data_IF_511049671637
#
_entry.id   IF_511049671637
#
_cell.length_a   1.000
_cell.length_b   1.000
_cell.length_c   1.000
_cell.angle_alpha   90.00
_cell.angle_beta   90.00
_cell.angle_gamma   90.00
#
_symmetry.space_group_name_H-M   'P 1'
#
loop_
_entity.id
_entity.type
_entity.pdbx_description
1 polymer ?
#
# COMPACT_ATOMS: atom_id res chain seq x y z
N UNK A 1 -12.08 -1.99 10.12
CA UNK A 1 -9.91 -1.03 9.87
C UNK A 1 -10.22 -0.21 8.92
N UNK A 2 -10.02 1.10 8.67
CA UNK A 2 -9.95 1.83 7.45
C UNK A 2 -8.93 1.70 6.32
N UNK A 3 -7.95 1.51 6.92
CA UNK A 3 -6.71 0.59 6.24
C UNK A 3 -7.12 -0.43 5.03
N UNK A 4 -7.94 -1.13 6.15
CA UNK A 4 -8.44 -2.60 5.16
C UNK A 4 -9.41 -2.07 3.73
N UNK A 5 -10.47 -1.01 4.16
CA UNK A 5 -11.31 -1.13 3.18
C UNK A 5 -10.47 0.22 2.20
N UNK A 6 -9.62 0.90 2.45
CA UNK A 6 -8.44 2.03 1.16
C UNK A 6 -8.14 0.81 0.36
N UNK A 7 -7.49 -0.09 1.17
CA UNK A 7 -6.37 -1.03 0.51
C UNK A 7 -7.68 -1.79 -0.67
N UNK A 8 -8.93 -2.63 -0.26
CA UNK A 8 -9.64 -3.17 -1.31
C UNK A 8 -10.43 -1.97 -1.71
N UNK A 9 -10.62 -0.56 -1.83
CA UNK A 9 -10.49 0.26 -3.07
C UNK A 9 -9.55 -0.03 -4.23
N UNK A 10 -8.53 0.20 -3.58
CA UNK A 10 -7.37 0.49 -4.16
C UNK A 10 -7.04 -0.92 -5.30
N UNK A 11 -7.31 -2.02 -4.70
CA UNK A 11 -7.10 -3.25 -5.65
C UNK A 11 -8.46 -3.28 -6.49
N UNK A 12 -9.52 -2.88 -6.47
CA UNK A 12 -10.98 -2.93 -7.43
C UNK A 12 -10.44 -1.44 -8.96
N UNK A 13 -9.62 -0.58 -7.67
CA UNK A 13 -9.92 0.48 -8.92
C UNK A 13 -8.52 0.26 -10.02
N UNK A 14 -7.25 -0.65 -9.01
CA UNK A 14 -5.90 -0.72 -10.05
C UNK A 14 -5.57 -2.01 -10.94
N UNK A 15 -6.74 -3.05 -10.47
CA UNK A 15 -6.71 -3.83 -11.12
C UNK A 15 -5.44 -4.91 -10.07
N UNK A 16 -5.24 -4.18 -9.14
CA UNK A 16 -3.83 -5.49 -8.31
C UNK A 16 -3.77 -6.72 -8.72
N UNK A 17 -2.98 -7.47 -9.36
CA UNK A 17 -2.81 -8.96 -8.48
C UNK A 17 -2.41 -9.23 -7.10
N UNK A 18 -3.15 -10.62 -6.90
CA UNK A 18 -2.72 -10.47 -5.36
C UNK A 18 -0.85 -10.58 -4.95
N UNK A 19 0.26 -11.06 -6.19
CA UNK A 19 1.64 -10.54 -5.55
C UNK A 19 1.64 -8.97 -5.28
N UNK A 20 0.97 -8.30 -6.28
CA UNK A 20 1.14 -6.63 -5.99
C UNK A 20 0.45 -5.93 -5.18
N UNK A 21 -0.59 -7.25 -4.28
CA UNK A 21 -1.18 -6.59 -3.23
C UNK A 21 -0.23 -7.06 -2.22
N UNK A 22 0.11 -7.64 -2.00
CA UNK A 22 1.52 -8.25 -0.69
C UNK A 22 2.27 -7.24 -0.96
N UNK A 23 2.64 -7.16 -1.78
CA UNK A 23 4.15 -5.68 -2.22
C UNK A 23 3.68 -4.86 -1.38
N UNK A 24 2.06 -4.08 -1.82
CA UNK A 24 1.83 -2.96 -1.15
C UNK A 24 1.62 -3.24 0.74
N UNK A 25 1.36 -4.32 1.13
CA UNK A 25 1.06 -4.57 2.20
C UNK A 25 2.27 -4.29 2.69
N UNK A 26 3.43 -5.38 2.22
CA UNK A 26 4.93 -5.50 2.62
C UNK A 26 5.53 -3.81 2.53
N UNK A 27 5.38 -3.00 1.70
CA UNK A 27 5.57 -1.69 1.74
C UNK A 27 5.41 -0.44 2.86
N UNK A 28 3.36 -1.06 3.00
CA UNK A 28 2.76 -0.35 4.02
C UNK A 28 3.27 -0.41 5.42
N UNK A 29 3.61 -1.59 5.75
CA UNK A 29 3.95 -2.17 7.39
C UNK A 29 5.41 -1.40 7.29
N UNK A 30 6.28 -1.42 6.49
CA UNK A 30 7.62 -0.69 5.88
C UNK A 30 7.61 0.99 6.50
N UNK A 31 6.60 1.36 5.83
CA UNK A 31 6.48 2.68 5.98
C UNK A 31 5.70 2.80 7.38
N UNK A 32 4.82 2.35 7.93
CA UNK A 32 4.47 2.07 9.44
C UNK A 32 5.58 2.12 10.53
N UNK A 33 6.24 0.99 10.30
CA UNK A 33 7.13 0.37 11.14
C UNK A 33 8.61 1.90 11.24
N UNK A 34 8.88 2.47 10.12
CA UNK A 34 9.36 3.74 9.71
C UNK A 34 8.71 5.10 10.79
N UNK A 35 7.02 4.85 10.53
CA UNK A 35 6.57 5.78 11.45
C UNK A 35 6.47 6.07 13.06
N UNK A 36 7.28 4.68 13.61
CA UNK A 36 7.04 3.98 14.68
C UNK A 36 5.40 4.38 14.97
N UNK A 37 5.03 3.68 13.80
CA UNK A 37 3.03 3.15 14.00
C UNK A 37 2.72 1.89 14.32
N UNK A 38 2.18 1.36 15.40
CA UNK A 38 1.87 -0.05 15.69
C UNK A 38 0.94 -0.20 14.69
N UNK A 39 -0.02 0.38 13.90
CA UNK A 39 -0.93 -0.20 13.39
C UNK A 39 -0.43 0.27 11.89
N UNK A 40 -0.95 -0.85 10.39
CA UNK A 40 -0.81 0.48 9.44
C UNK A 40 -2.23 1.21 9.17
N UNK A 41 -2.19 2.57 8.94
CA UNK A 41 -3.37 3.79 8.81
C UNK A 41 -3.24 3.55 7.44
N UNK A 42 -4.49 4.33 6.76
CA UNK A 42 -4.44 4.93 5.62
C UNK A 42 -3.77 5.52 4.77
N UNK A 43 -2.24 6.05 5.29
CA UNK A 43 -1.52 6.98 5.08
C UNK A 43 -0.37 6.25 4.53
N UNK A 44 -0.74 5.45 5.28
CA UNK A 44 1.15 4.53 5.30
C UNK A 44 0.72 3.26 3.73
N UNK A 45 -0.94 3.03 3.62
CA UNK A 45 -1.14 2.41 2.04
C UNK A 45 -0.90 3.56 1.18
N UNK A 46 -1.52 4.34 1.13
CA UNK A 46 -1.95 5.68 0.29
C UNK A 46 -0.18 5.81 -0.38
N UNK A 47 0.85 5.74 0.28
CA UNK A 47 2.61 6.15 0.51
C UNK A 47 2.67 4.90 -0.38
N UNK A 48 2.15 3.59 -0.17
CA UNK A 48 2.70 2.32 -0.83
C UNK A 48 2.54 1.75 -1.97
N UNK A 49 1.20 2.66 -2.33
CA UNK A 49 0.53 2.93 -3.82
C UNK A 49 1.39 3.67 -4.76
N UNK A 50 1.59 4.50 -3.97
CA UNK A 50 2.27 5.59 -4.72
C UNK A 50 3.78 5.50 -5.41
N UNK A 51 4.25 4.55 -4.44
CA UNK A 51 6.05 4.05 -4.72
C UNK A 51 5.66 2.82 -5.93
N UNK A 52 4.66 2.41 -5.72
CA UNK A 52 4.57 1.20 -6.60
C UNK A 52 4.05 1.98 -8.53
N UNK A 53 3.50 3.16 -8.19
CA UNK A 53 3.26 3.80 -9.33
C UNK A 53 4.04 4.26 -10.08
N UNK A 54 5.33 4.76 -8.92
CA UNK A 54 6.50 5.44 -9.49
C UNK A 54 7.44 4.43 -10.02
N UNK A 55 7.26 3.45 -9.41
CA UNK A 55 8.56 1.86 -9.56
C UNK A 55 8.15 1.12 -11.41
N UNK A 56 6.82 1.68 -11.56
CA UNK A 56 5.99 1.32 -12.84
C UNK A 56 6.48 2.17 -14.33
N UNK A 57 6.72 3.58 -13.92
CA UNK A 57 6.90 4.57 -14.93
C UNK A 57 8.44 4.76 -15.03
N UNK A 58 9.39 4.24 -14.02
CA UNK A 58 11.11 4.44 -14.27
C UNK A 58 11.44 2.98 -14.70
N UNK A 59 10.75 2.06 -15.21
CA UNK A 59 10.98 1.03 -15.63
C UNK A 59 10.61 0.92 -17.02
#
# INVERSE_FOLDING_TARGET
DAADALLKTAIGRLKLSARAYHRVLKIARTIADLAESPTIEPAHVGEAVQYRSLDRTMG
#
